data_IF_300009556957
#
_entry.id   IF_300009556957
#
_cell.length_a   1.000
_cell.length_b   1.000
_cell.length_c   1.000
_cell.angle_alpha   90.00
_cell.angle_beta   90.00
_cell.angle_gamma   90.00
#
_symmetry.space_group_name_H-M   'P 1'
#
loop_
_entity.id
_entity.type
_entity.pdbx_description
1 polymer ?
#
# COMPACT_ATOMS: atom_id res chain seq x y z
N UNK A 1 43.70 -40.49 -24.47
CA UNK A 1 44.22 -39.35 -24.71
C UNK A 1 43.05 -37.76 -24.51
N UNK A 2 43.52 -37.63 -23.13
CA UNK A 2 42.57 -36.93 -22.55
C UNK A 2 43.04 -35.77 -22.76
N UNK A 3 42.11 -34.69 -23.29
CA UNK A 3 43.08 -33.15 -23.03
C UNK A 3 41.92 -32.47 -22.12
N UNK A 4 42.93 -31.95 -20.98
CA UNK A 4 42.88 -30.72 -19.86
C UNK A 4 42.65 -29.44 -20.54
N UNK A 5 41.09 -29.32 -20.93
CA UNK A 5 41.29 -27.79 -21.02
C UNK A 5 41.20 -26.85 -19.58
N UNK A 6 41.90 -25.88 -19.42
CA UNK A 6 42.15 -25.00 -18.33
C UNK A 6 41.47 -24.05 -18.26
N UNK A 7 40.11 -23.59 -17.35
CA UNK A 7 39.40 -22.42 -17.04
C UNK A 7 40.29 -21.26 -16.92
N UNK A 8 39.75 -20.20 -17.36
CA UNK A 8 40.56 -18.85 -17.45
C UNK A 8 40.20 -18.00 -16.17
N UNK A 9 41.45 -17.45 -15.40
CA UNK A 9 41.39 -17.12 -13.92
C UNK A 9 40.78 -15.45 -14.32
N UNK A 10 39.60 -15.45 -13.25
CA UNK A 10 38.89 -14.02 -13.18
C UNK A 10 39.63 -12.86 -12.22
N UNK A 11 40.18 -11.97 -12.98
CA UNK A 11 40.81 -10.71 -12.83
C UNK A 11 39.60 -9.97 -11.64
N UNK A 12 40.25 -9.59 -10.51
CA UNK A 12 39.71 -9.25 -8.97
C UNK A 12 39.18 -7.49 -10.03
N UNK A 13 37.99 -7.42 -10.26
CA UNK A 13 37.91 -5.95 -10.42
C UNK A 13 37.25 -5.57 -8.81
N UNK A 14 37.91 -4.33 -8.41
CA UNK A 14 37.42 -3.67 -7.09
C UNK A 14 36.10 -3.17 -7.15
N UNK A 15 35.32 -3.77 -6.42
CA UNK A 15 33.62 -3.43 -6.30
C UNK A 15 33.63 -2.26 -5.68
N UNK A 16 33.20 -1.15 -6.10
CA UNK A 16 33.06 -0.05 -5.02
C UNK A 16 31.93 -0.53 -4.12
N UNK A 17 32.01 -0.18 -2.95
CA UNK A 17 30.96 -0.56 -1.88
C UNK A 17 29.47 0.37 -2.22
N UNK A 18 28.77 -0.11 -2.53
CA UNK A 18 27.12 0.45 -2.36
C UNK A 18 27.05 -0.02 -1.14
N UNK A 19 26.98 0.99 0.10
CA UNK A 19 26.33 0.58 1.37
C UNK A 19 24.91 0.09 1.44
N UNK A 20 24.74 -1.39 1.73
CA UNK A 20 23.60 -2.17 2.06
C UNK A 20 23.16 -1.06 3.26
N UNK A 21 22.24 -0.19 3.84
CA UNK A 21 21.52 0.44 4.53
C UNK A 21 21.62 -0.81 5.48
N UNK A 22 22.16 -0.62 6.21
CA UNK A 22 22.05 -1.35 7.65
C UNK A 22 20.67 -0.94 8.07
N UNK A 23 20.07 -2.34 8.32
CA UNK A 23 18.68 -2.38 9.51
C UNK A 23 19.46 -2.07 10.15
N UNK A 24 19.20 -0.42 10.87
CA UNK A 24 18.94 -0.06 12.29
C UNK A 24 18.22 -0.98 13.07
N UNK A 25 18.55 -1.91 13.91
CA UNK A 25 18.35 -2.90 14.74
C UNK A 25 17.41 -1.92 15.71
N UNK A 26 16.30 -1.31 15.92
CA UNK A 26 15.49 -0.55 16.64
C UNK A 26 15.77 -0.86 17.87
N UNK A 27 16.37 0.07 18.88
CA UNK A 27 16.65 -0.46 20.31
C UNK A 27 15.31 -0.56 20.68
N UNK A 28 15.55 -1.98 21.53
CA UNK A 28 14.21 -2.30 22.64
C UNK A 28 13.76 -1.20 23.64
N UNK A 29 13.03 -0.35 24.02
CA UNK A 29 12.62 0.40 24.53
C UNK A 29 12.24 -0.65 26.14
N UNK A 30 12.73 -0.05 27.16
CA UNK A 30 12.39 -0.99 28.47
C UNK A 30 11.46 -1.03 29.20
N UNK A 31 10.79 0.57 28.81
CA UNK A 31 9.29 0.58 28.96
C UNK A 31 8.60 0.86 28.15
N UNK A 32 7.34 0.54 28.36
CA UNK A 32 6.26 0.83 27.13
C UNK A 32 6.22 2.27 27.19
N UNK A 33 6.21 2.68 26.17
CA UNK A 33 5.49 3.91 25.58
C UNK A 33 3.83 4.14 26.07
N UNK A 34 3.40 5.47 26.76
CA UNK A 34 2.07 5.82 26.91
C UNK A 34 1.52 5.81 25.34
N UNK A 35 0.20 5.64 25.16
CA UNK A 35 -0.23 6.07 23.90
C UNK A 35 -0.24 7.00 23.42
N UNK A 36 -0.09 8.13 23.76
CA UNK A 36 0.24 9.60 22.75
C UNK A 36 1.57 9.24 22.23
N UNK A 37 2.58 8.76 22.38
CA UNK A 37 3.92 8.34 22.53
C UNK A 37 3.51 7.64 21.60
N UNK A 38 3.40 6.25 21.72
CA UNK A 38 3.19 5.33 20.61
C UNK A 38 2.38 5.15 19.22
N UNK A 39 1.31 6.24 19.37
CA UNK A 39 0.61 6.81 18.53
C UNK A 39 1.27 8.45 17.66
N UNK A 40 2.54 8.63 18.12
CA UNK A 40 3.78 9.60 17.66
C UNK A 40 4.55 8.77 16.91
N UNK A 41 4.95 7.91 17.88
CA UNK A 41 5.96 6.83 16.66
C UNK A 41 5.38 6.17 15.23
N UNK A 42 4.39 5.30 15.57
CA UNK A 42 3.53 5.31 14.18
C UNK A 42 3.40 6.20 13.04
N UNK A 43 2.92 7.46 13.88
CA UNK A 43 2.47 8.71 12.53
C UNK A 43 4.33 8.95 12.29
N UNK A 44 5.09 8.61 13.24
CA UNK A 44 6.85 9.09 12.35
C UNK A 44 7.21 7.83 10.91
N UNK A 45 6.73 6.86 10.91
CA UNK A 45 6.39 5.85 10.00
C UNK A 45 6.15 6.96 8.95
N UNK A 46 5.62 7.25 8.79
CA UNK A 46 4.65 8.10 7.85
C UNK A 46 6.30 9.01 6.63
N UNK A 47 6.97 9.10 7.05
CA UNK A 47 8.34 9.70 6.24
C UNK A 47 8.66 8.35 5.40
N UNK A 48 8.37 7.17 5.55
CA UNK A 48 8.63 5.90 4.74
C UNK A 48 7.25 5.60 3.75
N UNK A 49 6.07 6.56 3.87
CA UNK A 49 4.54 6.31 3.15
C UNK A 49 5.59 6.52 1.62
N UNK A 50 5.19 6.02 0.55
CA UNK A 50 4.81 5.61 -0.84
C UNK A 50 4.96 7.23 -1.58
N UNK A 51 4.48 7.89 -0.82
CA UNK A 51 3.88 9.13 -1.50
C UNK A 51 5.48 10.02 -1.72
N UNK A 52 6.37 9.83 -0.92
CA UNK A 52 7.39 10.02 -1.06
C UNK A 52 8.42 9.12 -2.15
N UNK A 53 7.92 7.77 -2.68
CA UNK A 53 8.45 7.16 -3.71
C UNK A 53 8.34 8.25 -5.17
N UNK A 54 9.91 7.85 -5.65
CA UNK A 54 10.03 8.78 -7.03
C UNK A 54 9.42 8.43 -7.82
N UNK A 55 8.16 7.34 -8.24
CA UNK A 55 7.31 7.27 -8.91
C UNK A 55 6.58 8.37 -8.58
N UNK A 56 5.67 8.13 -7.36
CA UNK A 56 4.73 9.00 -6.74
C UNK A 56 5.28 10.31 -6.90
N UNK A 57 6.51 11.15 -6.91
CA UNK A 57 7.05 12.44 -6.84
C UNK A 57 6.65 12.67 -8.14
N UNK A 58 7.31 11.92 -9.06
CA UNK A 58 7.20 12.41 -10.70
C UNK A 58 5.73 12.37 -11.08
N UNK A 59 4.72 11.35 -10.77
CA UNK A 59 3.09 11.46 -10.73
C UNK A 59 2.82 12.63 -10.57
N UNK A 60 3.19 13.01 -9.21
CA UNK A 60 2.29 14.48 -8.77
C UNK A 60 2.86 15.27 -9.40
N UNK A 61 3.74 15.61 -9.94
CA UNK A 61 4.61 16.87 -10.65
C UNK A 61 4.26 16.56 -11.96
N UNK A 62 3.05 16.01 -12.28
CA UNK A 62 3.27 15.62 -14.21
C UNK A 62 3.74 15.14 -14.57
N UNK A 63 5.12 14.47 -14.19
CA UNK A 63 6.16 14.11 -15.12
C UNK A 63 5.92 13.13 -15.79
N UNK A 64 4.86 12.46 -15.50
CA UNK A 64 4.41 10.66 -15.97
C UNK A 64 3.94 10.87 -17.24
N UNK A 65 4.36 9.85 -18.12
CA UNK A 65 3.81 9.92 -19.73
C UNK A 65 2.37 8.85 -19.46
N UNK A 66 1.42 9.44 -20.50
CA UNK A 66 -0.05 8.51 -19.98
C UNK A 66 -0.10 7.05 -19.87
N UNK A 67 0.83 6.23 -20.76
CA UNK A 67 1.17 4.87 -20.35
C UNK A 67 1.73 4.59 -19.01
N UNK A 68 2.43 5.69 -18.28
CA UNK A 68 2.94 5.36 -16.66
C UNK A 68 1.81 5.37 -15.90
N UNK A 69 0.95 6.78 -16.47
CA UNK A 69 -0.24 6.44 -15.72
C UNK A 69 -0.91 5.04 -16.07
N UNK A 70 -1.67 4.93 -17.16
CA UNK A 70 -2.42 3.57 -17.17
C UNK A 70 -1.43 2.47 -17.04
N UNK A 71 -0.27 2.45 -16.68
CA UNK A 71 0.32 1.33 -16.19
C UNK A 71 0.16 1.14 -14.66
N UNK A 72 0.13 2.31 -14.03
CA UNK A 72 -0.12 2.38 -12.31
C UNK A 72 -1.61 2.14 -12.31
N UNK A 73 -2.35 2.52 -12.84
CA UNK A 73 -3.86 2.25 -12.94
C UNK A 73 -4.39 0.95 -13.20
N UNK A 74 -4.20 -0.11 -13.77
CA UNK A 74 -3.91 -1.25 -14.16
C UNK A 74 -3.18 -2.01 -12.56
N UNK A 75 -2.22 -1.98 -12.77
CA UNK A 75 -1.19 -2.40 -11.62
C UNK A 75 -2.06 -1.83 -10.20
N UNK A 76 -2.58 -0.62 -10.17
CA UNK A 76 -2.88 -0.46 -8.48
C UNK A 76 -4.31 -1.12 -8.70
N UNK A 77 -4.79 -1.73 -9.22
CA UNK A 77 -6.37 -2.15 -9.33
C UNK A 77 -6.55 -3.51 -8.63
N UNK A 78 -5.03 -3.79 -8.97
CA UNK A 78 -5.30 -5.53 -8.43
C UNK A 78 -5.32 -5.03 -6.81
N UNK A 79 -4.50 -4.35 -5.98
CA UNK A 79 -4.48 -4.04 -4.79
C UNK A 79 -6.15 -3.62 -4.15
N UNK A 80 -6.41 -2.86 -5.56
CA UNK A 80 -8.20 -2.43 -4.60
C UNK A 80 -8.92 -3.45 -4.51
N UNK A 81 -9.04 -4.33 -5.52
CA UNK A 81 -9.72 -5.55 -5.36
C UNK A 81 -9.44 -6.63 -4.32
N UNK A 82 -8.13 -6.55 -4.04
CA UNK A 82 -7.95 -7.49 -2.56
C UNK A 82 -7.54 -7.04 -1.60
N UNK A 83 -8.15 -5.46 -1.23
CA UNK A 83 -8.61 -4.83 -0.43
C UNK A 83 -9.78 -5.42 0.74
N UNK A 84 -10.88 -5.99 0.12
CA UNK A 84 -11.88 -6.70 0.75
C UNK A 84 -11.87 -7.89 0.77
N UNK A 85 -10.95 -8.09 0.56
CA UNK A 85 -10.38 -9.77 0.46
C UNK A 85 -9.69 -9.95 1.98
N UNK A 86 -8.78 -8.79 2.32
CA UNK A 86 -7.85 -8.45 3.49
C UNK A 86 -8.95 -8.42 4.37
N UNK A 87 -9.65 -7.59 4.18
CA UNK A 87 -10.76 -7.17 5.55
C UNK A 87 -11.65 -8.34 6.41
N UNK A 88 -12.04 -9.32 5.17
CA UNK A 88 -12.62 -10.44 5.16
C UNK A 88 -12.00 -11.20 6.33
N UNK A 89 -10.95 -11.29 5.62
CA UNK A 89 -9.91 -12.14 6.28
C UNK A 89 -9.84 -11.78 8.01
N UNK A 90 -9.84 -10.31 8.28
CA UNK A 90 -9.63 -9.97 9.29
C UNK A 90 -11.11 -10.40 10.32
N UNK A 91 -12.23 -9.82 9.74
CA UNK A 91 -13.64 -10.07 10.19
C UNK A 91 -13.84 -11.41 10.67
N UNK A 92 -13.08 -12.79 9.51
CA UNK A 92 -13.36 -14.19 9.65
C UNK A 92 -12.29 -14.38 11.06
N UNK A 93 -10.72 -13.83 11.40
CA UNK A 93 -10.70 -13.28 12.57
C UNK A 93 -10.61 -13.16 13.77
N UNK A 94 -11.84 -12.11 13.77
CA UNK A 94 -11.68 -11.25 14.81
C UNK A 94 -13.22 -11.90 15.84
N UNK A 95 -13.10 -12.64 17.53
CA UNK A 95 -14.30 -12.69 18.12
C UNK A 95 -14.94 -12.02 18.10
N UNK A 96 -14.51 -10.38 18.53
CA UNK A 96 -15.17 -9.02 18.98
C UNK A 96 -16.62 -8.92 17.98
N UNK A 97 -17.60 -8.66 18.49
CA UNK A 97 -18.78 -8.44 17.42
C UNK A 97 -18.63 -7.07 17.29
N UNK A 98 -18.51 -6.67 18.43
CA UNK A 98 -18.11 -4.80 18.21
C UNK A 98 -17.52 -4.16 17.01
N UNK A 99 -15.83 -4.65 17.76
CA UNK A 99 -14.95 -4.51 16.28
C UNK A 99 -15.20 -5.04 15.04
N UNK A 100 -16.06 -6.28 14.47
CA UNK A 100 -16.45 -6.71 13.28
C UNK A 100 -17.71 -5.63 13.16
N UNK A 101 -18.81 -5.20 13.51
CA UNK A 101 -20.12 -3.93 13.26
C UNK A 101 -19.13 -2.80 12.35
N UNK A 102 -17.99 -2.32 13.42
CA UNK A 102 -17.15 -1.27 12.72
C UNK A 102 -16.69 -1.57 11.35
N UNK A 103 -15.55 -2.64 11.59
CA UNK A 103 -14.77 -3.21 10.43
C UNK A 103 -15.65 -3.48 9.00
N UNK A 104 -17.02 -3.98 9.37
CA UNK A 104 -17.83 -3.97 7.91
C UNK A 104 -17.80 -3.36 7.00
N UNK A 105 -17.72 -2.23 7.62
CA UNK A 105 -18.32 -1.03 6.51
C UNK A 105 -16.98 -0.20 5.77
N UNK A 106 -15.93 -1.26 5.91
CA UNK A 106 -14.77 -1.21 4.94
C UNK A 106 -14.80 -1.89 3.74
N UNK A 107 -15.77 -3.06 4.00
CA UNK A 107 -15.98 -3.79 3.20
C UNK A 107 -17.36 -3.11 1.76
N UNK A 108 -18.24 -2.64 2.65
CA UNK A 108 -19.64 -1.78 2.13
C UNK A 108 -18.38 -0.59 1.70
N UNK A 109 -17.57 0.14 1.54
CA UNK A 109 -16.84 1.12 1.25
C UNK A 109 -15.64 0.46 -0.27
N UNK A 110 -15.35 -0.85 -0.36
CA UNK A 110 -14.68 -0.84 -1.44
C UNK A 110 -15.78 -1.90 -2.50
N UNK A 111 -16.45 -2.64 -1.89
CA UNK A 111 -17.29 -3.28 -2.80
C UNK A 111 -18.68 -3.01 -3.05
N UNK A 112 -18.84 -2.01 -2.30
CA UNK A 112 -20.28 -1.58 -2.22
C UNK A 112 -21.19 -1.88 -1.83
N UNK A 113 -22.55 -1.43 -1.53
CA UNK A 113 -23.69 -1.91 -0.52
C UNK A 113 -25.13 -1.06 -1.25
N UNK A 114 -26.23 -1.88 -1.65
CA UNK A 114 -27.07 -1.20 -2.15
C UNK A 114 -26.82 -0.63 -3.52
N UNK A 115 -27.12 0.53 -3.40
CA UNK A 115 -27.23 1.70 -4.58
C UNK A 115 -25.55 1.75 -4.76
N UNK A 116 -24.98 1.98 -3.30
CA UNK A 116 -23.63 2.50 -3.70
C UNK A 116 -22.51 2.07 -4.34
N UNK A 117 -21.97 2.00 -4.85
CA UNK A 117 -21.04 1.02 -5.96
C UNK A 117 -19.63 0.96 -5.66
N UNK A 118 -19.16 1.45 -4.23
CA UNK A 118 -18.09 1.07 -3.67
C UNK A 118 -16.86 1.81 -4.55
N UNK A 119 -15.92 1.61 -4.12
CA UNK A 119 -14.54 2.26 -4.13
C UNK A 119 -13.69 1.29 -5.62
N UNK A 120 -14.09 0.00 -5.46
CA UNK A 120 -13.39 -0.48 -6.63
C UNK A 120 -14.33 0.15 -7.75
N UNK A 121 -15.56 -0.51 -8.14
CA UNK A 121 -16.21 0.60 -9.38
C UNK A 121 -15.83 2.18 -9.99
N UNK A 122 -15.36 2.75 -8.62
CA UNK A 122 -14.70 3.98 -8.58
C UNK A 122 -13.49 3.89 -9.10
N UNK A 123 -12.91 3.19 -8.79
CA UNK A 123 -11.77 3.14 -9.32
C UNK A 123 -11.76 2.64 -10.80
N UNK A 124 -12.47 1.95 -11.20
CA UNK A 124 -12.80 1.25 -12.66
C UNK A 124 -13.08 2.24 -13.56
N UNK A 125 -14.06 3.30 -12.83
CA UNK A 125 -13.96 4.53 -13.35
C UNK A 125 -12.57 5.11 -13.82
N UNK A 126 -11.93 5.34 -13.06
CA UNK A 126 -10.50 5.87 -13.27
C UNK A 126 -9.77 5.33 -14.50
N UNK A 127 -9.92 3.77 -14.56
CA UNK A 127 -9.64 3.40 -15.24
C UNK A 127 -10.01 3.49 -16.89
N UNK A 128 -11.37 3.85 -17.17
CA UNK A 128 -11.97 4.09 -18.11
C UNK A 128 -11.32 6.01 -18.32
N UNK A 129 -11.45 7.11 -17.47
CA UNK A 129 -11.05 7.93 -17.75
C UNK A 129 -9.35 8.35 -18.17
N UNK A 130 -8.60 6.97 -18.14
CA UNK A 130 -7.43 7.26 -18.20
C UNK A 130 -7.53 6.00 -20.37
N UNK A 131 -8.20 5.58 -20.10
CA UNK A 131 -8.32 4.88 -21.35
C UNK A 131 -7.80 3.71 -21.47
N UNK A 132 -8.34 2.94 -20.16
CA UNK A 132 -8.49 1.44 -20.12
C UNK A 132 -9.52 0.77 -20.47
N UNK A 133 -9.74 -0.22 -21.37
CA UNK A 133 -10.89 -0.87 -21.31
C UNK A 133 -11.42 -1.58 -20.39
N UNK A 134 -12.72 -1.93 -20.01
CA UNK A 134 -12.71 -2.53 -18.83
C UNK A 134 -12.97 -3.86 -18.57
N UNK A 135 -12.86 -4.65 -19.60
CA UNK A 135 -12.27 -6.09 -19.79
C UNK A 135 -11.11 -6.27 -19.69
N UNK A 136 -10.45 -4.79 -20.29
CA UNK A 136 -9.08 -5.44 -19.95
C UNK A 136 -8.41 -5.51 -18.56
N UNK A 137 -8.86 -4.06 -18.03
CA UNK A 137 -8.84 -3.72 -16.48
C UNK A 137 -9.30 -4.75 -15.71
N UNK A 138 -10.56 -5.96 -15.59
CA UNK A 138 -10.84 -6.85 -15.09
C UNK A 138 -9.99 -7.95 -15.28
N UNK A 139 -9.32 -8.52 -16.68
CA UNK A 139 -8.67 -9.45 -17.40
C UNK A 139 -7.45 -9.85 -15.99
N UNK A 140 -6.76 -8.79 -15.60
CA UNK A 140 -5.90 -8.41 -14.76
C UNK A 140 -4.03 -9.07 -15.50
N UNK A 141 -4.64 -8.61 -17.18
CA UNK A 141 -3.56 -9.11 -17.82
C UNK A 141 -2.07 -8.49 -17.79
N UNK A 142 -2.09 -6.71 -17.18
CA UNK A 142 -1.38 -5.88 -17.17
C UNK A 142 -0.69 -5.83 -15.67
N UNK A 143 -1.29 -6.97 -14.75
CA UNK A 143 -0.81 -6.78 -13.86
C UNK A 143 0.77 -7.46 -13.17
N UNK A 144 1.83 -6.54 -12.33
CA UNK A 144 3.01 -7.19 -12.81
C UNK A 144 3.09 -8.26 -11.78
N UNK A 145 4.20 -8.77 -11.70
CA UNK A 145 4.24 -10.23 -11.01
C UNK A 145 4.76 -9.44 -9.67
N UNK A 146 5.51 -8.71 -9.79
CA UNK A 146 5.91 -7.83 -8.41
C UNK A 146 4.71 -7.09 -7.33
N UNK A 147 3.92 -6.56 -8.55
CA UNK A 147 2.78 -6.24 -7.81
C UNK A 147 1.57 -7.27 -7.18
N UNK A 148 1.35 -8.56 -7.62
CA UNK A 148 0.74 -9.49 -7.13
C UNK A 148 1.51 -10.11 -5.94
N UNK A 149 3.08 -10.18 -6.12
CA UNK A 149 3.58 -10.70 -4.82
C UNK A 149 3.29 -9.70 -3.53
N UNK A 150 3.51 -8.41 -3.48
CA UNK A 150 3.53 -7.56 -2.72
C UNK A 150 1.95 -7.94 -2.37
N UNK A 151 0.72 -7.30 -2.92
CA UNK A 151 -0.30 -7.88 -2.73
C UNK A 151 -0.73 -9.15 -1.55
N UNK A 152 -0.21 -10.03 -2.45
CA UNK A 152 -0.97 -11.38 -1.97
C UNK A 152 0.40 -11.95 -0.80
N UNK A 153 1.09 -10.78 -0.36
CA UNK A 153 1.89 -11.03 0.67
C UNK A 153 1.15 -10.35 1.61
N UNK A 154 0.44 -9.31 1.43
CA UNK A 154 -0.43 -8.35 2.46
C UNK A 154 -1.59 -9.13 2.43
N UNK A 155 -2.52 -9.64 2.08
CA UNK A 155 -3.64 -10.56 1.85
C UNK A 155 -3.24 -11.67 3.13
N UNK A 156 -2.45 -12.65 2.29
CA UNK A 156 -1.85 -13.37 3.15
C UNK A 156 -1.55 -13.59 4.58
N UNK A 157 -0.68 -12.49 5.15
CA UNK A 157 -0.79 -11.67 6.07
C UNK A 157 -1.87 -11.75 7.08
N UNK A 158 -2.80 -10.58 6.43
CA UNK A 158 -4.16 -10.79 7.22
C UNK A 158 -4.88 -12.00 7.62
N UNK A 159 -4.46 -13.26 6.82
CA UNK A 159 -4.94 -14.15 6.66
C UNK A 159 -4.55 -15.34 7.82
N UNK A 160 -3.14 -15.26 8.29
CA UNK A 160 -2.73 -15.84 9.34
C UNK A 160 -2.14 -14.99 10.45
N UNK A 161 -2.27 -13.92 10.86
CA UNK A 161 -1.92 -12.69 11.89
C UNK A 161 -2.84 -13.10 12.95
N UNK A 162 -2.69 -12.71 13.73
CA UNK A 162 -3.59 -12.21 15.13
C UNK A 162 -4.35 -11.31 14.10
N UNK A 163 -5.63 -10.99 14.91
CA UNK A 163 -6.89 -9.77 13.79
C UNK A 163 -6.43 -8.70 14.27
N UNK A 164 -5.63 -8.34 15.41
CA UNK A 164 -5.15 -7.05 15.55
C UNK A 164 -3.73 -7.10 14.90
N UNK A 165 -3.13 -7.15 14.58
CA UNK A 165 -2.33 -7.43 14.18
C UNK A 165 -2.27 -6.85 12.46
N UNK A 166 -3.13 -8.03 12.03
CA UNK A 166 -3.68 -7.16 10.70
C UNK A 166 -5.12 -6.30 10.74
N UNK A 167 -5.15 -5.66 11.78
CA UNK A 167 -5.85 -4.47 11.90
C UNK A 167 -5.00 -3.44 11.81
N UNK A 168 -3.18 -3.58 12.84
CA UNK A 168 -2.42 -2.22 12.45
C UNK A 168 -1.79 -2.03 11.31
N UNK A 169 -1.26 -3.29 10.66
CA UNK A 169 -1.26 -3.59 8.94
C UNK A 169 -1.90 -2.17 8.63
N UNK A 170 -3.15 -2.12 8.52
CA UNK A 170 -3.84 -1.03 7.76
C UNK A 170 -3.63 0.40 8.43
N UNK A 171 -2.82 0.97 9.22
CA UNK A 171 -2.82 2.13 10.16
C UNK A 171 -2.23 3.01 9.08
N UNK A 172 -1.36 2.56 7.70
CA UNK A 172 -1.39 3.49 6.37
C UNK A 172 -2.61 4.13 6.18
N UNK A 173 -3.43 3.96 6.10
CA UNK A 173 -4.36 5.07 6.20
C UNK A 173 -4.34 6.65 6.62
N UNK A 174 -3.44 6.23 7.94
CA UNK A 174 -2.94 7.81 8.53
C UNK A 174 -2.57 8.52 7.57
N UNK A 175 -1.67 8.08 6.60
CA UNK A 175 -0.64 8.83 5.30
C UNK A 175 -2.00 9.22 4.13
N UNK A 176 -2.83 8.37 3.72
CA UNK A 176 -4.05 8.39 2.48
C UNK A 176 -4.81 9.69 1.99
N UNK A 177 -4.72 10.66 3.32
CA UNK A 177 -5.57 11.52 2.67
C UNK A 177 -4.59 12.82 2.56
N UNK A 178 -3.61 12.92 2.74
CA UNK A 178 -2.81 14.19 1.72
C UNK A 178 -2.53 13.00 0.70
N UNK A 179 -2.13 12.25 -0.21
CA UNK A 179 -2.04 11.59 -1.30
C UNK A 179 -2.80 11.88 -2.39
N UNK A 180 -4.44 11.29 -1.53
CA UNK A 180 -5.52 11.66 -2.65
C UNK A 180 -5.63 13.39 -2.42
N UNK A 181 -5.56 14.32 -1.50
CA UNK A 181 -5.79 15.30 -2.15
C UNK A 181 -4.69 16.58 -2.57
N UNK A 182 -3.62 15.79 -2.88
CA UNK A 182 -2.64 16.42 -3.96
C UNK A 182 -3.25 15.74 -5.33
N UNK A 183 -3.46 14.77 -5.66
CA UNK A 183 -4.03 14.46 -6.80
C UNK A 183 -5.45 15.10 -6.86
N UNK A 184 -6.36 15.12 -6.26
CA UNK A 184 -7.42 16.12 -6.31
C UNK A 184 -6.94 17.79 -6.92
N UNK A 185 -6.00 18.29 -6.31
CA UNK A 185 -5.54 19.72 -6.29
C UNK A 185 -4.58 19.53 -7.66
N UNK A 186 -4.01 18.94 -7.87
CA UNK A 186 -2.69 18.88 -9.64
C UNK A 186 -3.15 17.93 -10.64
N UNK A 187 -3.94 16.71 -10.83
CA UNK A 187 -4.24 15.85 -12.04
C UNK A 187 -5.09 17.26 -12.51
N UNK A 188 -6.51 17.70 -12.51
CA UNK A 188 -6.66 18.26 -13.70
C UNK A 188 -5.78 19.25 -14.28
N UNK A 189 -4.97 19.71 -14.00
CA UNK A 189 -4.04 20.90 -14.13
C UNK A 189 -2.61 19.79 -15.31
N UNK A 190 -2.27 19.51 -14.42
CA UNK A 190 -1.49 18.32 -14.96
C UNK A 190 -1.39 17.00 -15.65
N UNK A 191 -2.78 16.27 -15.80
CA UNK A 191 -3.24 15.72 -17.03
C UNK A 191 -4.51 15.61 -17.17
N UNK A 192 -4.62 16.78 -18.34
CA UNK A 192 -6.05 17.53 -18.27
C UNK A 192 -6.89 16.57 -19.43
N UNK A 193 -5.99 15.19 -20.22
CA UNK A 193 -6.57 14.16 -20.67
C UNK A 193 -7.56 13.71 -19.88
N UNK A 194 -7.43 13.17 -18.25
CA UNK A 194 -7.54 12.74 -17.58
C UNK A 194 -9.42 13.25 -17.03
N UNK A 195 -10.26 12.09 -17.51
CA UNK A 195 -11.33 12.82 -17.05
C UNK A 195 -12.09 13.16 -15.54
N UNK A 196 -12.25 14.17 -15.11
CA UNK A 196 -12.26 14.78 -13.62
C UNK A 196 -13.47 13.74 -12.98
N UNK A 197 -14.46 13.26 -13.50
CA UNK A 197 -15.44 12.16 -13.22
C UNK A 197 -14.67 11.00 -12.85
N UNK A 198 -13.55 10.58 -13.37
CA UNK A 198 -12.68 9.19 -12.98
C UNK A 198 -11.88 9.48 -11.79
N UNK A 199 -11.69 11.21 -10.85
CA UNK A 199 -11.02 11.22 -9.88
C UNK A 199 -11.73 11.25 -8.50
N UNK A 200 -13.48 10.59 -8.94
CA UNK A 200 -14.07 10.45 -7.93
C UNK A 200 -13.65 9.22 -7.02
N UNK A 201 -13.02 8.37 -7.06
CA UNK A 201 -12.45 7.56 -6.02
C UNK A 201 -11.46 8.02 -5.08
N UNK A 202 -10.46 9.13 -5.35
CA UNK A 202 -9.92 10.17 -4.55
C UNK A 202 -10.76 11.25 -3.80
N UNK A 203 -11.88 11.55 -4.57
CA UNK A 203 -12.28 12.46 -3.29
C UNK A 203 -13.34 11.36 -1.96
N UNK A 204 -13.85 10.64 -2.59
CA UNK A 204 -14.76 9.81 -1.70
C UNK A 204 -13.63 8.66 -0.37
N UNK A 205 -12.57 8.99 -0.71
CA UNK A 205 -11.06 8.27 0.02
C UNK A 205 -10.75 9.16 1.17
N UNK A 206 -11.06 10.35 1.11
CA UNK A 206 -10.69 11.40 1.94
C UNK A 206 -11.03 10.95 3.45
N UNK A 207 -13.01 11.09 3.69
CA UNK A 207 -13.27 11.26 5.01
C UNK A 207 -13.17 9.58 5.55
N UNK A 208 -13.36 8.78 4.71
CA UNK A 208 -13.40 7.35 5.02
C UNK A 208 -12.34 6.62 5.23
N UNK A 209 -11.17 7.83 5.33
CA UNK A 209 -9.88 7.27 6.00
C UNK A 209 -9.49 7.57 7.05
N UNK A 210 -10.28 8.89 7.50
CA UNK A 210 -10.26 9.33 8.93
C UNK A 210 -10.67 8.37 10.00
N UNK A 211 -12.09 7.87 9.58
CA UNK A 211 -12.95 7.07 9.88
C UNK A 211 -12.00 5.85 10.55
N UNK A 212 -11.22 5.47 9.19
CA UNK A 212 -10.86 3.76 9.35
C UNK A 212 -9.76 4.03 9.84
N UNK A 213 -8.96 5.15 10.39
CA UNK A 213 -7.71 5.37 11.16
C UNK A 213 -8.23 5.61 12.54
N UNK A 214 -9.36 6.27 13.21
CA UNK A 214 -9.85 6.21 14.09
C UNK A 214 -10.41 4.66 14.81
N UNK A 215 -10.91 3.99 14.20
CA UNK A 215 -11.16 2.80 14.47
C UNK A 215 -9.45 1.34 14.32
N UNK A 216 -9.30 1.39 13.59
CA UNK A 216 -7.75 1.20 13.78
C UNK A 216 -6.33 1.52 14.69
N UNK A 217 -6.67 2.63 14.78
CA UNK A 217 -5.95 3.00 16.07
C UNK A 217 -6.38 2.64 17.72
N UNK A 218 -7.60 2.85 18.01
CA UNK A 218 -8.14 2.50 18.94
C UNK A 218 -7.52 0.69 19.15
N UNK A 219 -7.58 -0.28 18.03
CA UNK A 219 -7.26 -1.79 18.65
C UNK A 219 -6.25 -1.55 18.52
N UNK A 220 -5.21 -1.18 18.09
CA UNK A 220 -3.81 -1.10 17.98
C UNK A 220 -3.28 -0.82 19.29
N UNK A 221 -3.40 0.56 19.49
CA UNK A 221 -3.11 1.34 20.97
C UNK A 221 -3.65 -0.14 22.36
N UNK A 222 -4.71 -0.40 22.25
CA UNK A 222 -5.51 -1.25 23.38
C UNK A 222 -4.42 -2.82 23.51
N UNK A 223 -4.21 -3.35 21.94
CA UNK A 223 -3.73 -4.28 22.11
C UNK A 223 -2.29 -4.45 22.35
N UNK A 224 -1.51 -3.76 22.18
CA UNK A 224 0.18 -3.25 21.44
C UNK A 224 0.59 -2.73 23.13
N UNK A 225 0.15 -3.22 24.53
CA UNK A 225 0.91 -2.31 25.60
C UNK A 225 2.34 -2.62 26.29
N UNK A 226 2.96 -3.71 25.44
CA UNK A 226 4.28 -4.38 25.91
C UNK A 226 5.36 -3.49 24.87
N UNK A 227 6.54 -3.36 25.50
CA UNK A 227 7.74 -2.79 24.57
C UNK A 227 7.98 -3.28 23.39
N UNK A 228 7.49 -4.93 23.74
CA UNK A 228 7.71 -5.91 22.58
C UNK A 228 6.71 -5.55 21.16
N UNK A 229 5.53 -5.85 22.28
CA UNK A 229 4.12 -5.39 21.23
C UNK A 229 4.38 -4.25 20.38
N UNK A 230 4.63 -3.11 21.10
CA UNK A 230 4.78 -1.78 20.64
C UNK A 230 5.84 -1.93 19.47
N UNK A 231 6.85 -2.17 19.85
CA UNK A 231 8.05 -2.87 18.36
C UNK A 231 7.69 -3.61 17.51
N UNK A 232 6.78 -4.98 17.68
CA UNK A 232 5.86 -5.46 16.38
C UNK A 232 5.04 -4.74 15.92
N UNK A 233 4.42 -3.80 16.29
CA UNK A 233 3.26 -3.32 15.85
C UNK A 233 4.02 -2.07 14.82
N UNK A 234 5.21 -1.39 15.33
CA UNK A 234 6.60 -0.79 14.06
C UNK A 234 7.33 -1.62 13.35
N UNK A 235 7.18 -2.52 13.24
CA UNK A 235 7.50 -4.10 12.40
C UNK A 235 6.32 -3.92 10.89
N UNK A 236 5.31 -4.04 11.95
CA UNK A 236 4.19 -4.75 11.17
C UNK A 236 3.86 -3.44 10.12
N UNK A 237 3.54 -2.25 10.71
CA UNK A 237 3.26 -1.12 9.88
C UNK A 237 4.45 -0.52 8.60
N UNK A 238 5.66 -1.08 9.18
CA UNK A 238 6.90 -1.35 8.56
C UNK A 238 6.72 -2.03 6.46
N UNK A 239 6.55 -3.24 7.67
CA UNK A 239 5.92 -4.27 6.55
C UNK A 239 4.99 -3.88 5.51
N UNK A 240 3.58 -3.30 5.99
CA UNK A 240 2.91 -2.62 5.13
C UNK A 240 3.47 -1.48 4.31
N UNK A 241 4.41 -0.45 4.83
CA UNK A 241 5.26 0.58 3.70
C UNK A 241 5.75 -0.46 2.96
N UNK A 242 6.41 -1.66 3.06
CA UNK A 242 7.47 -1.75 2.64
C UNK A 242 6.75 -2.22 1.27
N UNK A 243 5.66 -3.13 1.28
CA UNK A 243 4.46 -3.30 0.59
C UNK A 243 3.87 -2.46 -0.97
N UNK A 244 3.66 -1.25 -0.41
CA UNK A 244 3.34 -0.15 -1.30
C UNK A 244 4.74 0.53 -2.07
N UNK A 245 6.08 0.28 -1.38
CA UNK A 245 6.69 0.69 -1.78
C UNK A 245 7.33 -0.16 -2.83
N UNK A 246 7.35 -1.36 -2.60
CA UNK A 246 8.07 -2.37 -4.00
C UNK A 246 7.44 -2.48 -4.87
N UNK A 247 5.25 -2.10 -4.59
CA UNK A 247 4.41 -1.95 -5.70
C UNK A 247 5.19 -0.87 -6.60
N UNK A 248 5.25 -0.19 -6.11
CA UNK A 248 6.02 1.21 -7.45
C UNK A 248 7.30 0.83 -7.65
N UNK A 249 8.12 0.36 -6.93
CA UNK A 249 9.47 0.15 -7.38
C UNK A 249 8.94 -1.09 -8.81
N UNK A 250 8.32 -1.89 -8.85
CA UNK A 250 7.90 -2.62 -9.92
C UNK A 250 7.27 -1.88 -11.00
N UNK A 251 6.33 -1.34 -10.64
CA UNK A 251 5.37 -0.32 -11.73
C UNK A 251 6.65 0.48 -12.89
N UNK A 252 7.34 1.68 -11.71
CA UNK A 252 8.38 2.14 -12.34
C UNK A 252 9.11 1.66 -13.27
N UNK A 253 10.19 0.44 -12.75
CA UNK A 253 10.76 -0.83 -13.74
C UNK A 253 10.04 -1.09 -14.62
N UNK A 254 8.99 -1.81 -15.40
CA UNK A 254 8.32 -1.53 -16.00
C UNK A 254 7.59 -0.44 -16.83
N UNK A 255 7.63 0.40 -16.66
CA UNK A 255 7.15 1.71 -17.11
C UNK A 255 8.08 2.74 -17.25
N UNK A 256 9.76 2.88 -17.73
CA UNK A 256 10.42 3.39 -17.57
C UNK A 256 10.32 4.66 -18.43
N UNK A 257 11.30 5.82 -18.37
CA UNK A 257 10.89 6.73 -19.04
C UNK A 257 11.31 6.86 -20.52
#
# INVERSE_FOLDING_TARGET
>A
MIMNAALPAFSSASASSSACASHELHETHETPWPAEEFEAQLRALGARYHIYHPFNVKMNSGGCSPEQIRGWVANRFYYQINIPLKDAAILSNCPDRETRRLWIERLHDHDGYGEHAGGIEAWARLGDAVGIDRDELWSLEHVLPGVRFAVDAYVNFARRAPWQEAVCSSLTEMFAPQIHRDRLAGWPTLYPWIEQDGLQYFRSRIPLAQRDVQHGLAVTLAYFTTPKAQQRAMEILQFKLDILWSMLDAIEKAYPV
#
